data_IF_333212611950
#
_entry.id   IF_333212611950
#
_cell.length_a   1.000
_cell.length_b   1.000
_cell.length_c   1.000
_cell.angle_alpha   90.00
_cell.angle_beta   90.00
_cell.angle_gamma   90.00
#
_symmetry.space_group_name_H-M   'P 1'
#
loop_
_entity.id
_entity.type
_entity.pdbx_description
1 polymer ?
#
# COMPACT_ATOMS: atom_id res chain seq x y z
N UNK A 1 20.35 -4.65 -10.24
CA UNK A 1 21.09 -3.34 -9.89
C UNK A 1 20.31 -2.97 -10.75
N UNK A 2 19.68 -1.97 -10.24
CA UNK A 2 18.61 -0.64 -11.23
C UNK A 2 19.54 0.18 -11.52
N UNK A 3 19.36 0.35 -13.12
CA UNK A 3 20.22 1.51 -13.16
C UNK A 3 19.85 2.52 -12.86
N UNK A 4 21.41 3.51 -12.15
CA UNK A 4 21.08 4.78 -11.91
C UNK A 4 20.32 6.07 -12.40
N UNK A 5 19.50 5.83 -13.54
CA UNK A 5 18.66 6.57 -14.34
C UNK A 5 17.78 7.13 -13.86
N UNK A 6 16.97 6.73 -12.39
CA UNK A 6 15.87 6.79 -11.85
C UNK A 6 16.33 8.10 -10.79
N UNK A 7 17.18 8.57 -10.48
CA UNK A 7 16.95 9.59 -10.06
C UNK A 7 17.17 11.27 -10.48
N UNK A 8 15.86 11.26 -10.77
CA UNK A 8 15.45 12.74 -11.78
C UNK A 8 15.22 13.86 -10.52
N UNK A 9 15.75 15.13 -11.17
CA UNK A 9 16.50 16.57 -10.20
C UNK A 9 14.96 16.92 -9.38
N UNK A 10 13.85 16.69 -8.98
CA UNK A 10 13.15 17.06 -8.11
C UNK A 10 13.14 16.71 -6.61
N UNK A 11 14.08 16.09 -6.10
CA UNK A 11 14.29 16.21 -4.69
C UNK A 11 15.02 17.17 -4.26
N UNK A 12 15.93 17.80 -4.61
CA UNK A 12 17.29 18.74 -4.32
C UNK A 12 16.40 20.12 -3.89
N UNK A 13 15.39 20.35 -4.08
CA UNK A 13 14.81 21.70 -3.20
C UNK A 13 13.95 21.71 -2.16
N UNK A 14 13.99 20.69 -0.74
CA UNK A 14 13.17 20.93 0.34
C UNK A 14 14.05 20.69 1.55
N UNK A 15 15.08 21.74 1.35
CA UNK A 15 15.99 22.41 2.82
C UNK A 15 14.74 23.23 3.36
N UNK A 16 14.29 22.20 4.24
CA UNK A 16 13.54 22.99 5.92
C UNK A 16 13.23 21.59 6.67
N UNK A 17 13.86 20.72 7.34
CA UNK A 17 13.55 20.61 8.76
C UNK A 17 12.95 21.39 9.50
N UNK A 18 11.57 21.09 9.51
CA UNK A 18 10.48 21.31 10.37
C UNK A 18 10.13 20.38 11.24
N UNK A 19 10.90 20.36 12.68
CA UNK A 19 11.13 19.66 13.65
C UNK A 19 9.49 19.01 13.47
N UNK A 20 9.62 18.03 13.38
CA UNK A 20 8.10 17.24 13.34
C UNK A 20 7.64 17.04 14.57
N UNK A 21 6.16 17.53 14.64
CA UNK A 21 5.34 16.95 15.87
C UNK A 21 5.10 15.89 15.62
N UNK A 22 5.56 14.80 16.83
CA UNK A 22 5.13 13.95 17.61
C UNK A 22 4.49 12.56 16.77
N UNK A 23 5.02 12.49 15.84
CA UNK A 23 3.93 11.34 15.02
C UNK A 23 2.99 10.67 15.88
N UNK A 24 1.64 10.29 15.90
CA UNK A 24 1.20 9.14 16.79
C UNK A 24 1.76 8.01 17.00
N UNK A 25 2.88 7.88 17.46
CA UNK A 25 3.15 6.22 17.74
C UNK A 25 2.90 5.09 18.14
N UNK A 26 2.22 5.36 19.20
CA UNK A 26 1.18 4.55 19.78
C UNK A 26 0.17 4.12 18.95
N UNK A 27 -0.67 4.89 17.46
CA UNK A 27 -1.52 4.41 16.48
C UNK A 27 -0.59 3.60 15.72
N UNK A 28 0.34 3.74 15.32
CA UNK A 28 1.20 3.18 14.34
C UNK A 28 1.57 1.75 15.14
N UNK A 29 2.29 1.19 16.18
CA UNK A 29 2.62 0.40 16.72
C UNK A 29 1.30 -1.09 17.01
N UNK A 30 -0.04 -0.16 16.81
CA UNK A 30 -1.33 -1.09 17.21
C UNK A 30 -1.25 -1.77 15.92
N UNK A 31 -1.64 -0.71 14.77
CA UNK A 31 -1.92 -1.04 12.98
C UNK A 31 -0.84 -2.35 13.04
N UNK A 32 0.17 -1.77 13.40
CA UNK A 32 1.41 -2.73 12.49
C UNK A 32 1.04 -4.17 13.42
N UNK A 33 1.05 -4.31 14.45
CA UNK A 33 0.95 -5.76 15.44
C UNK A 33 -0.56 -6.41 14.92
N UNK A 34 -1.58 -5.41 14.97
CA UNK A 34 -2.72 -6.69 14.87
C UNK A 34 -2.96 -6.75 13.25
N UNK A 35 -2.44 -5.75 12.41
CA UNK A 35 -3.09 -6.18 10.74
C UNK A 35 -1.64 -7.13 10.36
N UNK A 36 -0.18 -6.97 11.24
CA UNK A 36 0.77 -7.86 11.02
C UNK A 36 0.17 -9.17 11.65
N UNK A 37 -0.59 -8.95 12.24
CA UNK A 37 -1.17 -10.45 13.04
C UNK A 37 -1.88 -11.66 11.89
N UNK A 38 -2.64 -10.77 11.12
CA UNK A 38 -3.40 -10.95 10.16
C UNK A 38 -2.87 -11.81 8.93
N UNK A 39 -1.51 -10.89 8.38
CA UNK A 39 -0.60 -11.53 7.35
C UNK A 39 0.15 -12.70 7.78
N UNK A 40 0.52 -12.54 9.05
CA UNK A 40 1.80 -13.95 9.81
C UNK A 40 0.96 -14.93 9.55
N UNK A 41 -0.52 -14.94 10.18
CA UNK A 41 -0.85 -16.22 10.47
C UNK A 41 -2.64 -16.88 9.08
N UNK A 42 -2.10 -15.65 8.17
CA UNK A 42 -3.35 -15.88 6.93
C UNK A 42 -3.20 -17.20 6.56
N UNK A 43 -2.84 -18.64 6.65
CA UNK A 43 -2.94 -19.98 6.35
C UNK A 43 -3.50 -20.64 7.56
N UNK A 44 -3.25 -20.21 9.05
CA UNK A 44 -2.95 -20.76 10.41
C UNK A 44 -4.26 -20.00 10.67
N UNK A 45 -5.63 -19.20 10.99
CA UNK A 45 -6.33 -18.53 11.54
C UNK A 45 -7.74 -19.15 11.09
N UNK A 46 -8.65 -19.65 11.72
CA UNK A 46 -9.86 -19.84 11.65
C UNK A 46 -10.69 -18.55 11.57
N UNK A 47 -10.15 -17.47 11.71
CA UNK A 47 -10.50 -16.59 11.40
C UNK A 47 -10.59 -15.35 9.88
N UNK A 48 -9.56 -16.41 9.11
CA UNK A 48 -9.44 -15.44 7.79
C UNK A 48 -9.62 -16.80 6.97
N UNK A 49 -10.15 -16.38 6.16
CA UNK A 49 -11.30 -17.01 4.77
C UNK A 49 -11.64 -16.72 3.40
N UNK A 50 -10.72 -17.57 2.83
CA UNK A 50 -10.15 -17.19 1.42
C UNK A 50 -11.70 -17.25 0.71
N UNK A 51 -11.46 -15.75 0.35
CA UNK A 51 -12.98 -15.39 -0.42
C UNK A 51 -12.75 -15.40 -1.97
N UNK A 52 -11.97 -14.91 -2.29
CA UNK A 52 -11.45 -15.35 -4.06
C UNK A 52 -9.78 -15.15 -4.38
N UNK A 53 -9.94 -15.96 -5.58
CA UNK A 53 -8.40 -15.91 -5.88
C UNK A 53 -8.83 -14.92 -7.22
N UNK A 54 -8.39 -14.24 -7.47
CA UNK A 54 -8.68 -13.19 -9.01
C UNK A 54 -7.42 -12.47 -9.17
N UNK A 55 -6.93 -12.67 -10.26
CA UNK A 55 -5.92 -11.72 -10.96
C UNK A 55 -4.19 -12.14 -10.00
N UNK A 56 -3.86 -13.87 -10.14
CA UNK A 56 -3.39 -14.61 -9.38
C UNK A 56 -2.91 -13.81 -8.13
N UNK A 57 -3.98 -12.71 -7.22
CA UNK A 57 -4.28 -12.19 -5.78
C UNK A 57 -5.13 -12.86 -5.24
N UNK A 58 -4.97 -13.98 -4.10
CA UNK A 58 -5.89 -14.68 -3.06
C UNK A 58 -5.66 -13.31 -2.14
N UNK A 59 -7.46 -13.28 -2.07
CA UNK A 59 -8.10 -12.46 -0.82
C UNK A 59 -8.47 -12.60 0.17
N UNK A 60 -8.49 -12.82 1.21
CA UNK A 60 -9.61 -13.13 2.66
C UNK A 60 -10.02 -12.15 3.23
N UNK A 61 -10.98 -12.13 3.61
CA UNK A 61 -11.95 -12.44 4.77
C UNK A 61 -11.01 -12.37 5.97
N UNK A 62 -11.28 -11.19 7.04
CA UNK A 62 -10.95 -11.65 8.50
C UNK A 62 -12.13 -11.02 9.31
N UNK A 63 -12.73 -12.36 9.68
CA UNK A 63 -13.88 -12.45 10.07
C UNK A 63 -13.49 -12.08 12.53
N UNK A 64 -12.78 -11.07 12.28
CA UNK A 64 -12.20 -10.58 13.97
C UNK A 64 -13.51 -9.62 14.06
N UNK A 65 -14.50 -9.69 14.65
CA UNK A 65 -15.47 -8.24 15.05
C UNK A 65 -15.24 -7.23 16.08
N UNK A 66 -14.60 -8.54 16.72
CA UNK A 66 -13.49 -7.78 18.22
C UNK A 66 -12.19 -6.81 18.08
N UNK A 67 -11.66 -7.32 17.19
CA UNK A 67 -10.56 -6.62 16.86
C UNK A 67 -11.04 -5.43 16.10
N UNK A 68 -11.83 -5.39 15.38
CA UNK A 68 -13.08 -4.12 15.00
C UNK A 68 -12.98 -3.19 16.05
N UNK A 69 -13.45 -3.34 17.35
CA UNK A 69 -13.72 -2.73 18.05
C UNK A 69 -12.77 -1.97 18.86
N UNK A 70 -11.36 -2.68 19.33
CA UNK A 70 -10.05 -2.25 19.82
C UNK A 70 -9.77 -1.08 19.30
N UNK A 71 -9.20 -0.10 20.09
CA UNK A 71 -8.93 1.28 19.94
C UNK A 71 -8.49 1.89 18.75
N UNK A 72 -9.57 1.82 17.82
CA UNK A 72 -9.42 2.84 16.09
C UNK A 72 -9.45 1.66 14.72
N UNK A 73 -9.83 0.43 15.22
CA UNK A 73 -10.28 -0.68 14.28
C UNK A 73 -11.48 -0.32 13.23
N UNK A 74 -11.27 -0.36 11.80
CA UNK A 74 -11.89 -0.14 10.97
C UNK A 74 -12.84 -1.11 10.58
N UNK A 75 -14.09 -0.97 10.05
CA UNK A 75 -15.37 -1.59 9.65
C UNK A 75 -14.91 -3.06 8.94
N UNK A 76 -14.02 -2.83 7.88
CA UNK A 76 -13.77 -4.15 6.47
C UNK A 76 -12.33 -4.34 6.96
N UNK A 77 -11.65 -4.70 7.22
CA UNK A 77 -10.55 -6.21 6.98
C UNK A 77 -10.33 -6.69 5.69
N UNK A 78 -9.49 -6.99 4.44
CA UNK A 78 -9.02 -7.71 3.79
C UNK A 78 -7.85 -7.35 3.99
N UNK A 79 -7.37 -9.13 3.55
CA UNK A 79 -5.88 -9.41 3.50
C UNK A 79 -5.56 -9.85 2.09
N UNK A 80 -4.65 -9.48 0.99
CA UNK A 80 -4.30 -10.11 0.37
C UNK A 80 -2.90 -10.95 0.17
N UNK A 81 -2.42 -11.54 -0.41
CA UNK A 81 -1.50 -12.52 -1.01
C UNK A 81 -1.48 -12.36 -2.60
N UNK A 82 -0.14 -11.76 -3.05
CA UNK A 82 0.61 -12.24 -4.10
C UNK A 82 1.83 -12.47 -4.36
N UNK A 83 2.49 -13.08 -5.28
CA UNK A 83 3.98 -13.54 -6.06
C UNK A 83 4.21 -12.45 -7.05
N UNK A 84 5.27 -11.31 -6.53
CA UNK A 84 5.59 -10.43 -7.70
C UNK A 84 6.99 -10.97 -8.33
N UNK A 85 7.42 -10.76 -9.32
CA UNK A 85 8.45 -11.64 -10.31
C UNK A 85 9.53 -9.94 -9.97
N UNK A 86 10.18 -9.95 -8.85
CA UNK A 86 10.86 -8.62 -8.64
C UNK A 86 11.56 -8.99 -7.31
N UNK A 87 12.99 -8.35 -7.02
CA UNK A 87 13.61 -8.43 -6.21
C UNK A 87 12.42 -7.49 -4.92
N UNK A 88 12.91 -8.01 -3.32
CA UNK A 88 12.01 -6.86 -2.36
C UNK A 88 12.28 -5.57 -2.43
N UNK A 89 12.92 -4.91 -2.84
CA UNK A 89 13.85 -3.65 -2.77
C UNK A 89 13.48 -3.32 -4.18
N UNK A 90 13.00 -3.64 -5.19
CA UNK A 90 12.52 -3.00 -6.64
C UNK A 90 10.82 -2.48 -5.92
N UNK A 91 10.19 -3.92 -5.39
CA UNK A 91 9.00 -3.67 -5.17
C UNK A 91 8.40 -2.81 -3.91
N UNK A 92 9.56 -2.52 -2.73
CA UNK A 92 9.46 -1.80 -1.96
C UNK A 92 9.91 -0.34 -2.62
N UNK A 93 10.72 0.21 -3.76
CA UNK A 93 10.76 1.17 -4.03
C UNK A 93 9.44 1.51 -4.37
N UNK A 94 8.80 0.79 -5.42
CA UNK A 94 7.75 1.34 -6.50
C UNK A 94 6.66 1.64 -5.20
N UNK A 95 6.30 0.63 -4.24
CA UNK A 95 5.33 1.10 -3.46
C UNK A 95 5.55 2.56 -2.35
N UNK A 96 7.04 2.28 -1.95
CA UNK A 96 7.46 3.67 -1.46
C UNK A 96 7.53 4.80 -2.34
N UNK A 97 7.24 4.72 -3.44
CA UNK A 97 7.10 5.86 -4.41
C UNK A 97 5.61 6.76 -4.24
N UNK A 98 4.87 7.05 -3.06
CA UNK A 98 3.50 6.95 -3.57
C UNK A 98 2.80 8.23 -4.05
N UNK A 99 3.80 9.22 -4.29
CA UNK A 99 3.60 10.45 -5.09
C UNK A 99 3.20 10.04 -7.25
N UNK A 100 3.76 8.70 -7.17
CA UNK A 100 3.98 8.04 -8.47
C UNK A 100 2.39 6.70 -8.98
N UNK A 101 1.91 6.77 -7.49
CA UNK A 101 0.87 5.72 -7.25
C UNK A 101 -0.35 5.74 -8.59
N UNK A 102 -0.13 7.26 -9.09
CA UNK A 102 -1.20 7.36 -10.18
C UNK A 102 -0.47 6.16 -11.15
N UNK A 103 0.71 6.76 -11.78
CA UNK A 103 1.23 6.64 -13.11
C UNK A 103 1.07 4.27 -13.04
N UNK A 104 0.84 3.65 -11.89
CA UNK A 104 0.79 1.94 -11.98
C UNK A 104 -0.52 2.00 -11.60
N UNK A 105 -0.96 2.37 -10.36
CA UNK A 105 -2.38 2.38 -10.52
C UNK A 105 -3.49 3.31 -10.65
N UNK A 106 -3.37 3.72 -11.93
CA UNK A 106 -4.52 4.40 -12.97
C UNK A 106 -5.81 4.11 -12.66
N UNK A 107 -5.80 3.15 -12.02
CA UNK A 107 -7.47 2.55 -12.52
C UNK A 107 -8.30 2.41 -11.26
N UNK A 108 -7.50 2.79 -10.02
CA UNK A 108 -8.15 2.96 -8.77
C UNK A 108 -7.87 4.61 -8.14
N UNK A 109 -6.71 4.88 -8.80
CA UNK A 109 -6.14 6.38 -8.25
C UNK A 109 -6.30 7.46 -9.28
N UNK A 110 -6.98 8.37 -8.80
CA UNK A 110 -7.31 9.64 -9.40
C UNK A 110 -5.76 11.03 -9.59
N UNK A 111 -5.35 10.50 -7.76
CA UNK A 111 -4.20 11.72 -7.60
C UNK A 111 -3.57 10.65 -6.81
N UNK A 112 -2.29 11.17 -6.31
CA UNK A 112 -1.65 10.69 -5.09
C UNK A 112 -0.74 11.63 -4.90
N UNK A 113 -0.49 12.36 -4.10
CA UNK A 113 0.85 13.30 -3.23
C UNK A 113 1.16 12.63 -2.51
N UNK A 114 2.65 13.19 -2.11
CA UNK A 114 3.45 12.92 -0.77
C UNK A 114 3.44 14.73 -0.40
N UNK A 115 2.50 14.26 0.69
CA UNK A 115 2.30 15.65 1.14
C UNK A 115 3.44 16.75 1.79
N UNK A 116 4.40 15.62 2.85
CA UNK A 116 4.88 16.24 3.69
C UNK A 116 5.94 14.52 4.44
N UNK A 117 7.45 15.08 4.11
CA UNK A 117 8.53 13.77 4.56
C UNK A 117 7.87 14.06 6.23
N UNK A 118 7.97 13.82 6.97
CA UNK A 118 8.21 13.36 8.65
C UNK A 118 9.25 13.27 9.15
N UNK A 119 10.06 12.06 8.30
CA UNK A 119 11.27 11.72 8.94
C UNK A 119 11.52 10.84 7.57
N UNK A 120 13.34 10.26 7.39
CA UNK A 120 13.48 9.14 6.49
C UNK A 120 12.72 8.08 6.09
N UNK A 121 12.15 7.72 6.80
CA UNK A 121 11.05 6.28 6.86
C UNK A 121 9.88 6.42 7.31
N UNK A 122 9.44 7.86 7.44
CA UNK A 122 7.78 8.11 7.56
C UNK A 122 7.44 9.24 7.12
N UNK A 123 6.54 9.53 6.47
CA UNK A 123 6.09 10.77 5.74
C UNK A 123 4.63 10.61 5.63
N UNK A 124 3.96 11.20 5.23
CA UNK A 124 2.45 11.66 5.11
C UNK A 124 1.81 11.44 3.85
N UNK A 125 1.20 10.73 3.38
CA UNK A 125 0.65 10.84 2.43
C UNK A 125 -0.85 11.19 2.01
N UNK A 126 -1.23 11.54 1.02
CA UNK A 126 -2.75 11.90 0.43
C UNK A 126 -3.01 11.13 -0.92
N UNK A 127 -3.92 10.71 -0.78
CA UNK A 127 -4.45 10.10 -2.25
C UNK A 127 -6.16 10.33 -2.75
N UNK A 128 -6.33 10.37 -3.39
CA UNK A 128 -7.73 10.68 -4.45
C UNK A 128 -8.20 9.23 -5.21
N UNK A 129 -8.98 8.26 -4.70
CA UNK A 129 -9.86 7.54 -5.65
C UNK A 129 -10.45 7.91 -6.10
N UNK A 130 -10.33 7.00 -7.77
CA UNK A 130 -11.58 7.41 -8.49
C UNK A 130 -12.74 7.06 -8.48
N UNK A 131 -13.74 7.85 -8.75
CA UNK A 131 -15.32 7.62 -8.90
C UNK A 131 -15.60 6.78 -9.01
N UNK A 132 -16.35 5.57 -8.52
CA UNK A 132 -16.82 4.01 -8.87
C UNK A 132 -18.12 4.12 -9.91
N UNK A 133 -18.81 3.01 -10.72
CA UNK A 133 -20.26 3.05 -11.20
C UNK A 133 -20.07 4.36 -11.65
N UNK A 134 -19.17 4.56 -12.52
CA UNK A 134 -19.80 5.95 -13.79
C UNK A 134 -19.98 7.22 -12.67
N UNK A 135 -19.76 7.20 -11.75
CA UNK A 135 -19.83 8.20 -10.64
C UNK A 135 -21.18 8.17 -9.95
N UNK A 136 -21.48 7.21 -9.98
CA UNK A 136 -22.71 6.90 -8.90
C UNK A 136 -22.02 6.75 -7.39
N UNK A 137 -21.09 6.37 -7.33
CA UNK A 137 -20.01 6.27 -5.95
C UNK A 137 -19.36 7.66 -5.98
N UNK A 138 -19.38 8.57 -5.34
CA UNK A 138 -18.17 9.56 -5.18
C UNK A 138 -16.85 9.55 -5.12
N UNK A 139 -16.33 10.36 -5.48
CA UNK A 139 -14.70 10.27 -4.86
C UNK A 139 -14.36 9.64 -3.29
N UNK A 140 -13.53 8.88 -2.87
CA UNK A 140 -12.58 8.84 -1.48
C UNK A 140 -11.43 9.43 -2.05
N UNK A 141 -11.04 10.20 -0.74
CA UNK A 141 -9.80 10.41 0.09
C UNK A 141 -9.36 9.97 1.02
N UNK A 142 -8.30 9.96 0.69
CA UNK A 142 -7.48 8.89 2.03
C UNK A 142 -6.24 9.83 2.58
N UNK A 143 -6.01 9.92 4.12
CA UNK A 143 -4.87 10.44 4.37
C UNK A 143 -4.31 9.84 5.41
N UNK A 144 -3.15 9.15 5.19
CA UNK A 144 -2.16 8.31 6.27
C UNK A 144 -0.54 8.52 6.18
N UNK A 145 -0.33 8.21 7.37
CA UNK A 145 0.88 8.85 7.53
C UNK A 145 2.00 6.79 7.16
N UNK A 146 2.81 6.71 5.89
CA UNK A 146 3.50 5.62 5.68
C UNK A 146 4.33 5.94 6.47
N UNK A 147 4.89 4.27 6.64
CA UNK A 147 6.24 4.39 7.58
C UNK A 147 6.93 2.83 7.04
N UNK A 148 8.10 3.40 6.67
CA UNK A 148 8.57 1.59 6.27
C UNK A 148 9.20 1.57 7.92
N UNK A 149 8.62 0.64 8.56
CA UNK A 149 8.27 0.01 10.05
C UNK A 149 9.06 -0.99 10.38
N UNK A 150 10.21 -1.12 11.38
CA UNK A 150 10.48 -2.25 12.23
C UNK A 150 10.36 -3.54 11.94
N UNK A 151 10.70 -4.96 11.57
CA UNK A 151 10.54 -5.97 11.13
C UNK A 151 9.83 -6.70 12.40
N UNK A 152 10.58 -6.65 13.47
CA UNK A 152 10.07 -6.89 15.32
C UNK A 152 8.84 -6.77 15.45
N UNK A 153 8.22 -5.79 14.73
CA UNK A 153 6.99 -5.15 15.49
C UNK A 153 5.75 -6.26 14.81
N UNK A 154 6.37 -7.41 14.16
CA UNK A 154 5.22 -8.30 12.88
C UNK A 154 6.12 -10.05 12.96
N UNK A 155 7.25 -9.85 13.68
CA UNK A 155 8.26 -11.00 13.64
C UNK A 155 8.37 -11.40 11.91
N UNK A 156 9.00 -10.56 11.63
CA UNK A 156 9.42 -10.92 9.94
C UNK A 156 10.58 -11.26 9.74
N UNK A 157 10.94 -12.42 8.89
CA UNK A 157 12.13 -12.55 8.72
C UNK A 157 13.22 -11.60 7.51
N UNK A 158 14.55 -12.08 8.49
CA UNK A 158 15.45 -11.04 7.70
C UNK A 158 15.42 -10.98 5.79
N UNK A 159 15.55 -9.64 5.69
CA UNK A 159 15.56 -9.47 3.85
C UNK A 159 14.06 -8.75 3.45
N UNK A 160 12.73 -9.07 4.93
CA UNK A 160 11.89 -8.13 4.37
C UNK A 160 11.66 -6.83 4.29
N UNK A 161 10.53 -6.39 3.72
CA UNK A 161 10.00 -5.33 4.23
C UNK A 161 8.93 -5.20 4.74
N UNK A 162 8.28 -4.15 5.63
CA UNK A 162 7.17 -4.00 6.16
C UNK A 162 6.89 -2.36 6.47
N UNK A 163 6.04 -2.16 5.49
CA UNK A 163 5.06 -0.89 5.33
C UNK A 163 3.93 -1.00 5.88
N UNK A 164 3.81 0.25 6.97
CA UNK A 164 2.44 0.78 8.09
C UNK A 164 1.79 2.02 7.86
N UNK A 165 0.39 1.85 7.53
CA UNK A 165 -0.33 3.50 6.84
C UNK A 165 -1.17 3.12 7.83
N UNK A 166 -0.78 4.45 8.77
CA UNK A 166 -1.74 4.91 9.39
C UNK A 166 -2.91 6.32 9.24
N UNK A 167 -3.94 5.32 9.93
CA UNK A 167 -4.65 7.07 9.50
C UNK A 167 -4.35 8.31 10.07
N UNK A 168 -4.25 9.11 8.64
CA UNK A 168 -4.38 10.41 9.20
C UNK A 168 -5.14 11.32 8.71
N UNK A 169 -6.46 10.86 8.70
CA UNK A 169 -7.52 11.47 7.91
C UNK A 169 -7.24 13.24 8.54
N UNK A 170 -7.35 13.23 8.98
CA UNK A 170 -7.35 14.85 10.11
C UNK A 170 -5.81 16.11 9.69
N UNK A 171 -4.96 15.58 8.91
CA UNK A 171 -3.77 15.76 8.86
C UNK A 171 -4.19 16.81 7.54
N UNK A 172 -5.02 16.67 6.68
CA UNK A 172 -4.88 16.96 5.73
C UNK A 172 -6.44 17.67 5.64
N UNK A 173 -6.90 19.06 5.14
CA UNK A 173 -7.91 19.46 5.01
C UNK A 173 -9.28 18.57 4.10
N UNK A 174 -10.51 18.60 4.62
CA UNK A 174 -11.17 18.01 3.95
C UNK A 174 -11.28 18.41 2.26
N UNK A 175 -11.19 17.45 1.55
CA UNK A 175 -11.64 18.21 -0.26
C UNK A 175 -13.26 17.85 -0.64
N UNK A 176 -13.61 19.14 -0.69
CA UNK A 176 -15.61 19.13 -1.16
C UNK A 176 -15.61 18.46 -2.05
N UNK A 177 -14.85 17.94 -3.09
CA UNK A 177 -14.75 16.82 -4.38
C UNK A 177 -15.38 15.51 -4.20
N UNK A 178 -14.51 15.09 -2.75
CA UNK A 178 -14.53 13.70 -2.09
C UNK A 178 -14.91 13.53 -0.69
N UNK A 179 -15.35 12.69 -0.23
CA UNK A 179 -15.91 12.27 0.63
C UNK A 179 -14.46 11.56 1.24
N UNK A 180 -13.65 12.53 2.75
CA UNK A 180 -12.35 11.37 3.87
C UNK A 180 -13.25 9.99 4.28
N UNK A 181 -12.50 9.30 3.80
CA UNK A 181 -12.42 7.83 4.25
C UNK A 181 -10.85 7.73 4.98
N UNK A 182 -11.43 6.70 6.55
CA UNK A 182 -10.39 6.41 7.23
C UNK A 182 -9.67 4.91 6.26
N UNK A 183 -8.04 5.13 6.64
CA UNK A 183 -7.64 3.42 5.93
C UNK A 183 -6.42 3.59 7.07
N UNK A 184 -6.16 2.21 7.26
CA UNK A 184 -4.82 1.82 8.07
C UNK A 184 -4.48 0.32 6.99
N UNK A 185 -3.35 0.36 7.06
CA UNK A 185 -2.70 -0.73 6.21
C UNK A 185 -1.72 -1.82 6.88
N UNK A 186 -1.23 -2.62 6.22
CA UNK A 186 0.05 -3.26 6.27
C UNK A 186 0.38 -3.76 4.99
N UNK A 187 1.47 -3.39 4.73
CA UNK A 187 2.57 -4.69 3.51
C UNK A 187 3.54 -5.25 3.97
N UNK A 188 3.69 -6.25 4.08
CA UNK A 188 5.03 -6.87 4.23
C UNK A 188 5.40 -7.63 3.16
N UNK A 189 6.72 -7.30 2.80
CA UNK A 189 7.49 -7.95 1.53
C UNK A 189 8.22 -9.09 2.04
N UNK A 190 7.84 -9.96 1.50
CA UNK A 190 8.79 -11.27 2.01
C UNK A 190 9.52 -11.88 0.70
N UNK A 191 11.29 -12.00 1.10
CA UNK A 191 11.74 -12.77 -0.13
C UNK A 191 11.56 -14.40 -0.12
N UNK A 192 11.25 -14.80 -1.15
CA UNK A 192 10.98 -16.18 -1.88
C UNK A 192 12.49 -16.49 -2.37
N UNK A 193 12.77 -15.93 -3.17
CA UNK A 193 14.08 -15.90 -4.29
C UNK A 193 14.82 -14.71 -4.21
N UNK A 194 16.54 -14.35 -4.76
CA UNK A 194 16.83 -13.36 -5.06
C UNK A 194 15.63 -12.44 -6.38
N UNK A 195 15.05 -12.85 -6.82
CA UNK A 195 14.12 -12.25 -8.31
C UNK A 195 12.57 -12.49 -8.05
N UNK A 196 12.22 -13.35 -6.74
CA UNK A 196 11.05 -13.26 -6.17
C UNK A 196 10.21 -12.72 -5.24
N UNK A 197 9.33 -11.61 -4.83
CA UNK A 197 8.72 -11.43 -3.29
C UNK A 197 7.59 -11.93 -3.33
N UNK A 198 7.29 -12.43 -2.26
CA UNK A 198 5.50 -12.74 -1.67
C UNK A 198 5.43 -11.21 -0.89
N UNK A 199 4.54 -10.81 -1.44
CA UNK A 199 3.21 -9.99 -0.95
C UNK A 199 2.34 -10.26 -0.17
N UNK A 200 2.20 -9.74 1.17
CA UNK A 200 1.45 -9.98 1.96
C UNK A 200 0.85 -8.22 1.87
N UNK A 201 -0.37 -8.50 2.05
CA UNK A 201 -1.23 -6.84 2.22
C UNK A 201 -2.20 -6.75 3.14
N UNK A 202 -2.87 -6.24 4.41
CA UNK A 202 -3.96 -6.46 4.94
C UNK A 202 -4.41 -4.85 5.17
N UNK A 203 -5.54 -4.83 4.90
CA UNK A 203 -5.91 -3.36 4.56
C UNK A 203 -7.07 -3.30 5.44
N UNK A 204 -7.42 -2.29 6.05
CA UNK A 204 -8.44 -2.06 7.11
C UNK A 204 -9.60 -0.55 6.34
N UNK A 205 -10.67 -0.56 6.13
CA UNK A 205 -10.99 0.94 5.84
C UNK A 205 -12.22 1.10 6.40
N UNK A 206 -12.54 2.47 6.63
CA UNK A 206 -13.97 3.02 6.43
C UNK A 206 -13.97 4.03 5.63
N UNK A 207 -14.89 3.84 4.61
CA UNK A 207 -15.31 4.68 3.56
C UNK A 207 -16.00 5.94 3.45
N UNK A 208 -16.54 6.18 5.08
CA UNK A 208 -17.36 7.01 5.75
C UNK A 208 -18.95 7.09 4.72
N UNK A 209 -19.76 8.39 4.99
CA UNK A 209 -20.66 8.61 4.21
C UNK A 209 -21.66 7.75 3.83
N UNK A 210 -22.55 8.12 3.40
CA UNK A 210 -23.84 7.03 3.30
C UNK A 210 -23.51 6.07 2.07
N UNK A 211 -23.51 5.00 1.86
CA UNK A 211 -23.70 3.69 1.05
C UNK A 211 -24.49 2.48 1.43
N UNK A 212 -24.89 1.97 0.11
CA UNK A 212 -25.49 0.70 0.45
C UNK A 212 -23.98 -0.36 0.49
N UNK A 213 -24.50 -1.47 1.81
CA UNK A 213 -23.54 -2.29 2.22
C UNK A 213 -22.94 -2.89 1.15
N UNK A 214 -23.67 -3.70 0.34
CA UNK A 214 -23.23 -4.17 -1.37
C UNK A 214 -22.46 -3.16 -1.95
N UNK A 215 -21.92 -2.20 -2.05
CA UNK A 215 -21.52 -1.37 -2.28
C UNK A 215 -19.81 -1.31 -1.92
N UNK A 216 -20.06 -0.92 -0.25
CA UNK A 216 -18.85 -0.72 0.38
C UNK A 216 -18.39 -2.32 0.55
N UNK A 217 -18.91 -3.35 0.39
CA UNK A 217 -18.36 -4.71 0.05
C UNK A 217 -17.63 -5.06 -1.32
N UNK A 218 -18.23 -4.25 -2.45
CA UNK A 218 -17.52 -4.67 -3.44
C UNK A 218 -16.45 -3.71 -3.47
N UNK A 219 -16.86 -2.19 -3.39
CA UNK A 219 -15.24 -1.63 -3.05
C UNK A 219 -13.81 -2.22 -2.51
N UNK A 220 -14.35 -2.43 -1.29
CA UNK A 220 -13.55 -3.48 -0.05
C UNK A 220 -12.90 -4.50 -1.08
N UNK A 221 -13.41 -5.45 -1.62
CA UNK A 221 -12.93 -6.39 -2.30
C UNK A 221 -11.88 -6.14 -3.70
N UNK A 222 -11.95 -4.76 -4.47
CA UNK A 222 -11.24 -4.36 -5.48
C UNK A 222 -9.97 -3.59 -5.44
N UNK A 223 -9.89 -3.10 -3.48
CA UNK A 223 -8.63 -2.52 -3.16
C UNK A 223 -7.55 -3.32 -2.89
N UNK A 224 -7.80 -4.29 -2.55
CA UNK A 224 -6.56 -5.51 -2.14
C UNK A 224 -5.68 -5.96 -3.32
N UNK A 225 -6.67 -6.12 -4.69
CA UNK A 225 -6.22 -6.21 -6.03
C UNK A 225 -5.05 -5.25 -6.15
N UNK A 226 -4.72 -4.09 -5.45
CA UNK A 226 -3.86 -3.26 -5.91
C UNK A 226 -2.30 -4.38 -5.87
N UNK A 227 -2.52 -5.22 -5.33
CA UNK A 227 -1.37 -5.90 -5.73
C UNK A 227 -0.98 -6.39 -6.69
N UNK A 228 -1.99 -6.74 -7.60
CA UNK A 228 -2.34 -7.26 -8.92
C UNK A 228 -1.76 -6.18 -10.17
N UNK A 229 -1.48 -4.90 -9.45
CA UNK A 229 -1.58 -3.69 -10.65
C UNK A 229 0.02 -3.27 -10.16
N UNK A 230 0.16 -3.61 -9.09
CA UNK A 230 1.43 -3.45 -8.70
C UNK A 230 2.93 -4.62 -9.45
N UNK A 231 2.13 -5.66 -9.13
CA UNK A 231 2.60 -7.01 -9.33
C UNK A 231 2.86 -6.55 -11.30
N UNK A 232 1.83 -6.25 -11.93
CA UNK A 232 1.75 -6.05 -14.05
C UNK A 232 2.58 -4.87 -13.70
N UNK A 233 2.87 -3.81 -13.42
CA UNK A 233 3.73 -2.86 -13.43
C UNK A 233 5.01 -2.99 -13.27
N UNK A 234 5.30 -3.60 -12.12
CA UNK A 234 6.79 -4.10 -11.88
C UNK A 234 7.46 -5.02 -12.68
N UNK A 235 6.77 -5.66 -13.09
CA UNK A 235 7.07 -7.02 -14.09
C UNK A 235 7.15 -6.60 -15.81
N UNK A 236 5.94 -5.57 -15.91
CA UNK A 236 6.36 -5.23 -17.60
C UNK A 236 7.39 -4.14 -17.46
N UNK A 237 7.68 -3.10 -16.55
CA UNK A 237 9.17 -2.28 -16.33
C UNK A 237 10.52 -3.33 -16.55
N UNK A 238 10.72 -4.34 -15.70
CA UNK A 238 11.54 -4.88 -15.59
C UNK A 238 11.96 -5.79 -17.19
N UNK A 239 10.88 -6.53 -17.43
CA UNK A 239 10.87 -6.70 -19.29
C UNK A 239 11.52 -6.22 -20.26
N UNK A 240 10.52 -4.59 -19.88
CA UNK A 240 11.27 -3.93 -21.09
C UNK A 240 12.28 -3.25 -20.78
N UNK A 241 12.64 -3.20 -19.34
CA UNK A 241 14.31 -2.90 -19.40
C UNK A 241 15.20 -4.05 -19.96
N UNK A 242 15.11 -5.23 -20.10
CA UNK A 242 15.78 -6.25 -20.28
C UNK A 242 15.68 -6.43 -21.72
N UNK A 243 14.41 -5.89 -22.75
CA UNK A 243 14.40 -6.09 -23.88
C UNK A 243 15.36 -4.96 -24.95
N UNK A 244 15.91 -3.78 -23.84
CA UNK A 244 16.19 -2.62 -24.17
C UNK A 244 17.72 -2.96 -24.24
N UNK A 245 18.42 -3.97 -23.43
CA UNK A 245 19.67 -4.21 -22.81
C UNK A 245 20.59 -4.84 -24.11
N UNK A 246 19.58 -5.55 -24.94
CA UNK A 246 20.50 -6.93 -26.03
C UNK A 246 21.32 -5.46 -26.56
N UNK A 247 20.60 -4.62 -27.11
CA UNK A 247 21.37 -3.71 -28.12
C UNK A 247 22.57 -2.40 -27.96
N UNK A 248 22.64 -2.10 -26.55
CA UNK A 248 23.25 -1.22 -25.54
C UNK A 248 25.17 -2.04 -25.59
N UNK A 249 24.74 -3.93 -25.97
CA UNK A 249 26.04 -4.49 -25.92
C UNK A 249 26.33 -4.07 -27.52
N UNK A 250 25.74 -4.00 -28.14
CA UNK A 250 26.23 -4.59 -29.79
C UNK A 250 26.99 -2.87 -30.58
N UNK A 251 26.41 -1.66 -29.90
CA UNK A 251 27.24 -0.20 -30.02
C UNK A 251 28.99 -0.06 -29.43
N UNK A 252 29.49 -1.23 -28.23
CA UNK A 252 30.33 -1.02 -27.91
C UNK A 252 31.56 -2.12 -28.74
N UNK A 253 31.33 -2.45 -29.59
CA UNK A 253 32.30 -3.55 -30.70
C UNK A 253 32.49 -2.55 -32.20
#
# INVERSE_FOLDING_TARGET
MLSNTYLDKSERDQGALCQAPNAPQSGMKGVAQRLGAYVQNIEDSDKITLRADKLGVKVYDVVDQAAHKAAGGLPVVRVAQALIKAPVEDVALCWWQAGRRKEWDSVNTSDSQLVRSLAPDARLVYMQGKPKRGGMISSRDFCYVSHKAPLELVGAKPGSTLFVQANAANEVPPNNASTRGDVNSVLLLVPVDPITTRAYYAIEMDVKGWLPVKVVKAAADEIPLTLAVLRDHIEKELSDEASLSPEAAAKVR
#
